data_IF_557331972310
#
_entry.id   IF_557331972310
#
_cell.length_a   1.000
_cell.length_b   1.000
_cell.length_c   1.000
_cell.angle_alpha   90.00
_cell.angle_beta   90.00
_cell.angle_gamma   90.00
#
_symmetry.space_group_name_H-M   'P 1'
#
loop_
_entity.id
_entity.type
_entity.pdbx_description
1 polymer ?
#
# COMPACT_ATOMS: atom_id res chain seq x y z
N UNK A 1 40.16 -33.55 68.48
CA UNK A 1 40.28 -33.75 67.15
C UNK A 1 39.35 -33.40 66.49
N UNK A 2 38.72 -32.04 66.04
CA UNK A 2 37.47 -32.02 65.57
C UNK A 2 37.54 -31.75 63.97
N UNK A 3 36.63 -32.79 62.73
CA UNK A 3 36.69 -32.89 61.59
C UNK A 3 36.14 -31.73 61.23
N UNK A 4 36.52 -31.21 59.82
CA UNK A 4 35.77 -30.73 59.37
C UNK A 4 35.01 -30.72 58.13
N UNK A 5 34.17 -30.67 58.39
CA UNK A 5 33.27 -31.13 57.31
C UNK A 5 33.27 -29.58 56.23
N UNK A 6 33.33 -29.81 54.93
CA UNK A 6 33.33 -29.03 53.70
C UNK A 6 32.00 -29.13 53.19
N UNK A 7 30.90 -28.38 53.10
CA UNK A 7 29.86 -28.45 51.83
C UNK A 7 30.32 -27.79 50.73
N UNK A 8 30.24 -28.55 49.84
CA UNK A 8 29.99 -27.99 48.12
C UNK A 8 28.39 -27.59 47.82
N UNK A 9 28.41 -26.20 47.12
CA UNK A 9 27.55 -25.74 47.22
C UNK A 9 27.27 -25.79 45.49
N UNK A 10 26.42 -26.51 44.88
CA UNK A 10 26.34 -26.77 43.38
C UNK A 10 25.66 -25.46 43.23
N UNK A 11 26.04 -24.29 42.48
CA UNK A 11 25.24 -23.29 42.00
C UNK A 11 24.72 -24.02 40.52
N UNK A 12 23.16 -23.81 40.26
CA UNK A 12 22.82 -23.98 39.47
C UNK A 12 22.12 -22.96 38.72
N UNK A 13 22.49 -22.13 37.69
CA UNK A 13 23.02 -21.15 36.61
C UNK A 13 21.43 -21.35 35.96
N UNK A 14 20.43 -20.98 36.25
CA UNK A 14 19.42 -20.78 35.05
C UNK A 14 19.60 -19.88 34.00
N UNK A 15 19.77 -20.38 32.81
CA UNK A 15 19.67 -19.99 31.36
C UNK A 15 18.21 -19.58 31.33
N UNK A 16 17.75 -18.73 31.26
CA UNK A 16 16.20 -18.04 30.95
C UNK A 16 16.99 -17.55 29.21
N UNK A 17 15.73 -18.96 28.50
CA UNK A 17 15.96 -18.62 27.05
C UNK A 17 14.54 -17.34 27.07
N UNK A 18 15.21 -16.35 26.43
CA UNK A 18 14.77 -14.94 25.94
C UNK A 18 14.61 -15.62 25.19
N UNK A 19 12.49 -16.01 24.72
CA UNK A 19 11.92 -16.21 23.55
C UNK A 19 11.66 -14.63 22.90
N UNK A 20 12.27 -14.28 21.53
CA UNK A 20 11.95 -13.15 21.30
C UNK A 20 11.08 -13.26 19.97
N UNK A 21 9.39 -12.79 20.47
CA UNK A 21 8.12 -13.58 19.86
C UNK A 21 8.54 -12.14 19.12
N UNK A 22 8.96 -12.25 17.44
CA UNK A 22 8.31 -11.31 16.62
C UNK A 22 7.48 -11.04 16.40
N UNK A 23 6.60 -10.49 17.18
CA UNK A 23 5.50 -10.07 16.25
C UNK A 23 5.69 -9.47 15.22
N UNK A 24 5.03 -10.39 13.99
CA UNK A 24 5.06 -9.49 12.68
C UNK A 24 3.81 -8.17 12.70
N UNK A 25 4.58 -7.15 12.32
CA UNK A 25 3.88 -5.94 11.94
C UNK A 25 3.00 -6.15 11.14
N UNK A 26 2.15 -5.46 10.77
CA UNK A 26 1.57 -5.06 10.07
C UNK A 26 1.97 -5.14 8.16
N UNK A 27 1.48 -6.18 7.42
CA UNK A 27 1.80 -5.88 5.63
C UNK A 27 2.34 -5.30 5.07
N UNK A 28 1.57 -3.42 5.35
CA UNK A 28 1.77 -2.71 4.82
C UNK A 28 2.60 -1.66 5.75
N UNK A 29 2.62 -1.85 7.17
CA UNK A 29 4.30 -1.26 7.73
C UNK A 29 5.16 -0.86 7.09
N UNK A 30 6.38 -0.29 6.76
CA UNK A 30 7.54 -0.34 6.37
C UNK A 30 8.30 -1.09 7.80
N UNK A 31 8.74 -2.18 8.01
CA UNK A 31 9.62 -2.16 9.00
C UNK A 31 10.60 -1.74 9.01
N UNK A 32 10.96 -0.95 7.64
CA UNK A 32 12.23 -0.80 7.44
C UNK A 32 12.34 1.19 7.23
N UNK A 33 13.16 1.32 8.14
CA UNK A 33 13.13 3.06 8.10
C UNK A 33 14.16 3.64 7.21
N UNK A 34 14.18 3.89 5.76
CA UNK A 34 15.76 4.52 5.41
C UNK A 34 15.92 5.76 5.66
N UNK A 35 17.21 6.08 5.83
CA UNK A 35 17.88 6.92 6.21
C UNK A 35 18.41 8.09 5.19
N UNK A 36 18.54 7.32 3.69
CA UNK A 36 18.82 8.25 2.81
C UNK A 36 17.63 7.96 1.34
N UNK A 37 17.59 8.83 0.65
CA UNK A 37 16.75 8.51 -0.65
C UNK A 37 17.76 7.46 -1.19
N UNK A 38 16.92 7.10 -1.79
CA UNK A 38 17.24 5.67 -2.45
C UNK A 38 18.78 6.43 -3.99
N UNK A 39 18.73 5.25 -4.73
CA UNK A 39 19.63 5.97 -6.18
C UNK A 39 18.50 5.79 -6.70
N UNK A 40 19.16 6.71 -8.12
CA UNK A 40 17.98 7.18 -9.38
C UNK A 40 18.77 6.48 -10.13
N UNK A 41 19.53 5.29 -10.15
CA UNK A 41 20.13 4.16 -11.14
C UNK A 41 19.15 2.92 -10.51
N UNK A 42 18.20 2.71 -11.84
CA UNK A 42 17.43 1.12 -11.00
C UNK A 42 18.59 -0.25 -11.21
N UNK A 43 17.98 -0.67 -10.40
CA UNK A 43 18.98 -2.47 -10.44
C UNK A 43 18.27 -3.09 -11.76
N UNK A 44 19.97 -3.95 -12.76
CA UNK A 44 19.74 -4.90 -13.69
C UNK A 44 18.79 -5.58 -13.05
N UNK A 45 18.90 -6.44 -11.99
CA UNK A 45 18.30 -7.63 -11.17
C UNK A 45 16.77 -8.05 -11.15
N UNK A 46 16.22 -7.01 -11.97
CA UNK A 46 14.46 -7.46 -11.86
C UNK A 46 14.11 -8.20 -12.87
N UNK A 47 13.33 -9.00 -12.39
CA UNK A 47 12.21 -9.44 -14.06
C UNK A 47 11.47 -8.63 -14.72
N UNK A 48 10.96 -9.00 -15.95
CA UNK A 48 10.16 -8.26 -16.42
C UNK A 48 8.82 -8.98 -16.59
N UNK A 49 7.65 -7.96 -16.39
CA UNK A 49 6.27 -8.23 -16.86
C UNK A 49 6.08 -7.50 -17.87
N UNK A 50 5.63 -9.06 -18.71
CA UNK A 50 5.73 -8.32 -20.31
C UNK A 50 4.40 -7.84 -20.68
N UNK A 51 3.13 -7.69 -20.16
CA UNK A 51 2.31 -6.98 -20.39
C UNK A 51 1.09 -6.75 -19.19
N UNK A 52 -0.05 -6.15 -19.40
CA UNK A 52 -0.65 -6.01 -18.07
C UNK A 52 -0.25 -4.81 -17.64
N UNK A 53 -0.07 -4.72 -16.00
CA UNK A 53 0.16 -4.09 -14.98
C UNK A 53 0.57 -4.55 -13.64
N UNK A 54 1.17 -4.11 -13.15
CA UNK A 54 1.36 -4.42 -11.36
C UNK A 54 0.91 -3.35 -10.45
N UNK A 55 -0.04 -4.36 -9.68
CA UNK A 55 -0.88 -3.51 -9.11
C UNK A 55 -0.64 -3.60 -7.48
N UNK A 56 0.02 -5.03 -6.97
CA UNK A 56 0.66 -4.61 -5.74
C UNK A 56 2.17 -5.76 -5.42
N UNK A 57 2.60 -4.96 -4.62
CA UNK A 57 4.25 -6.32 -4.64
C UNK A 57 4.32 -6.44 -2.73
N UNK A 58 4.64 -7.63 -2.25
CA UNK A 58 4.75 -8.02 -0.72
C UNK A 58 6.35 -8.61 -0.76
N UNK A 59 6.89 -7.83 -0.19
CA UNK A 59 8.51 -8.62 0.95
C UNK A 59 8.15 -9.38 1.54
N UNK A 60 8.32 -10.43 1.23
CA UNK A 60 8.33 -11.90 2.74
C UNK A 60 9.30 -13.04 2.41
N UNK A 61 9.81 -13.47 3.59
CA UNK A 61 10.15 -14.38 3.24
C UNK A 61 12.29 -14.71 2.49
N UNK A 62 12.35 -13.81 2.19
CA UNK A 62 13.67 -13.44 0.81
C UNK A 62 12.84 -13.61 -0.25
N UNK A 63 11.55 -13.36 -0.62
CA UNK A 63 11.21 -12.94 -1.85
C UNK A 63 10.58 -12.20 -2.13
N UNK A 64 9.96 -11.45 -3.01
CA UNK A 64 9.24 -10.28 -3.58
C UNK A 64 8.28 -11.03 -4.48
N UNK A 65 6.89 -11.09 -3.74
CA UNK A 65 5.57 -11.27 -4.43
C UNK A 65 4.97 -10.35 -4.81
N UNK A 66 4.54 -10.66 -6.25
CA UNK A 66 3.86 -9.64 -7.51
C UNK A 66 2.63 -10.26 -7.35
N UNK A 67 1.53 -9.03 -7.68
CA UNK A 67 0.02 -9.12 -8.08
C UNK A 67 -0.33 -8.07 -9.18
N UNK A 68 -1.08 -8.47 -9.97
CA UNK A 68 -1.58 -7.41 -11.11
C UNK A 68 -2.42 -8.11 -12.28
N UNK A 69 -3.07 -7.24 -13.39
CA UNK A 69 -2.65 -8.13 -14.52
C UNK A 69 -2.27 -7.94 -15.25
N UNK A 70 -1.71 -9.05 -15.40
CA UNK A 70 -0.30 -9.72 -16.36
C UNK A 70 -1.00 -11.49 -16.51
N UNK A 71 -0.04 -11.66 -17.86
CA UNK A 71 -0.11 -13.07 -17.97
C UNK A 71 1.33 -13.95 -18.03
N UNK A 72 1.86 -12.79 -18.31
CA UNK A 72 3.53 -13.05 -18.78
C UNK A 72 5.02 -12.49 -18.07
N UNK A 73 6.20 -12.90 -17.69
CA UNK A 73 6.96 -12.96 -17.24
C UNK A 73 8.10 -13.34 -17.39
N UNK A 74 9.20 -12.80 -17.77
CA UNK A 74 10.35 -13.19 -17.80
C UNK A 74 11.96 -12.81 -17.01
N UNK A 75 12.35 -13.42 -16.03
CA UNK A 75 13.73 -13.75 -15.81
C UNK A 75 14.28 -12.55 -16.56
N UNK A 76 14.98 -12.02 -15.76
CA UNK A 76 16.34 -10.38 -15.88
C UNK A 76 16.98 -10.88 -16.85
N UNK A 77 17.67 -12.40 -16.68
CA UNK A 77 18.80 -13.12 -17.63
C UNK A 77 18.15 -13.16 -18.98
N UNK A 78 17.22 -12.97 -19.73
CA UNK A 78 16.42 -12.94 -20.52
C UNK A 78 16.40 -14.48 -21.17
N UNK A 79 16.18 -15.25 -20.50
CA UNK A 79 14.96 -16.19 -20.44
C UNK A 79 14.35 -16.25 -21.14
N UNK A 80 13.59 -17.55 -21.37
CA UNK A 80 12.27 -18.09 -21.95
C UNK A 80 11.33 -17.02 -21.29
N UNK A 81 10.42 -16.58 -21.68
CA UNK A 81 9.21 -15.92 -21.01
C UNK A 81 8.33 -17.41 -20.18
N UNK A 82 7.69 -17.11 -19.30
CA UNK A 82 7.16 -17.81 -18.50
C UNK A 82 5.38 -17.52 -17.76
N UNK A 83 4.82 -18.65 -18.42
CA UNK A 83 3.33 -18.05 -18.11
C UNK A 83 2.98 -17.84 -16.23
N UNK A 84 2.16 -16.36 -16.13
CA UNK A 84 2.15 -16.47 -14.58
C UNK A 84 0.96 -15.49 -14.61
N UNK A 85 -0.28 -16.21 -14.17
CA UNK A 85 -1.53 -15.95 -14.53
C UNK A 85 -1.90 -14.90 -12.57
N UNK A 86 -1.11 -13.56 -13.35
CA UNK A 86 -1.57 -12.12 -12.38
C UNK A 86 -1.42 -12.43 -10.94
N UNK A 87 -0.66 -13.19 -10.27
CA UNK A 87 0.39 -13.50 -9.57
C UNK A 87 1.74 -14.47 -9.79
N UNK A 88 2.95 -13.95 -9.29
CA UNK A 88 4.00 -14.28 -9.17
C UNK A 88 5.02 -14.16 -8.01
N UNK A 89 6.24 -15.18 -7.70
CA UNK A 89 7.21 -14.54 -6.59
C UNK A 89 8.19 -14.54 -7.16
N UNK A 90 9.34 -13.82 -7.20
CA UNK A 90 10.62 -13.78 -7.10
C UNK A 90 11.75 -13.23 -6.06
N UNK A 91 13.34 -14.08 -6.15
CA UNK A 91 14.00 -13.32 -5.47
C UNK A 91 15.03 -12.47 -5.83
N UNK A 92 14.90 -11.57 -4.93
CA UNK A 92 15.24 -9.95 -5.47
C UNK A 92 16.72 -9.61 -5.50
N UNK A 93 17.52 -11.11 -4.99
CA UNK A 93 18.97 -10.99 -5.29
C UNK A 93 19.49 -11.77 -6.33
N UNK A 94 18.75 -12.68 -7.25
CA UNK A 94 19.39 -13.35 -8.19
C UNK A 94 18.40 -12.75 -9.36
N UNK A 95 17.09 -12.00 -9.08
CA UNK A 95 16.36 -12.03 -9.95
C UNK A 95 14.99 -13.21 -10.65
N UNK A 96 15.42 -14.30 -9.97
CA UNK A 96 14.94 -15.73 -10.86
C UNK A 96 13.63 -15.75 -10.13
N UNK A 97 12.79 -16.23 -10.95
CA UNK A 97 11.16 -16.42 -10.63
C UNK A 97 11.32 -17.79 -10.02
N UNK A 98 10.31 -17.96 -8.59
CA UNK A 98 10.38 -18.88 -7.86
C UNK A 98 9.31 -20.34 -8.38
N UNK A 99 8.59 -20.96 -7.85
CA UNK A 99 7.86 -21.90 -8.25
C UNK A 99 6.26 -21.71 -7.38
N UNK A 100 6.35 -20.55 -7.45
CA UNK A 100 5.00 -19.96 -6.84
C UNK A 100 3.90 -20.17 -8.39
N UNK A 101 2.72 -20.78 -8.00
CA UNK A 101 1.99 -20.68 -9.33
C UNK A 101 0.52 -20.76 -9.05
N UNK A 102 -0.44 -19.84 -9.29
CA UNK A 102 -1.68 -20.17 -8.91
C UNK A 102 -2.26 -19.33 -10.42
N UNK A 103 -3.84 -19.64 -10.87
CA UNK A 103 -4.08 -19.00 -11.61
C UNK A 103 -5.56 -18.43 -11.10
N UNK A 104 -5.82 -17.01 -11.50
CA UNK A 104 -7.19 -15.94 -11.19
C UNK A 104 -7.65 -15.66 -12.35
N UNK A 105 -9.27 -16.27 -12.33
CA UNK A 105 -9.91 -15.23 -13.38
C UNK A 105 -9.81 -13.73 -13.84
N UNK A 106 -9.64 -12.90 -12.72
CA UNK A 106 -9.52 -11.49 -12.79
C UNK A 106 -8.05 -11.18 -12.13
N UNK A 107 -7.91 -9.88 -11.87
CA UNK A 107 -7.14 -9.02 -11.08
C UNK A 107 -6.89 -9.29 -10.14
N UNK A 108 -5.48 -9.84 -9.47
CA UNK A 108 -5.04 -9.07 -7.90
C UNK A 108 -4.58 -7.91 -8.02
N UNK A 109 -5.33 -7.67 -6.44
CA UNK A 109 -4.85 -5.91 -6.42
C UNK A 109 -4.47 -5.89 -4.85
N UNK A 110 -4.21 -7.12 -4.12
CA UNK A 110 -4.07 -6.83 -2.46
C UNK A 110 -3.26 -8.26 -2.08
N UNK A 111 -2.57 -7.55 -1.67
CA UNK A 111 -1.71 -9.03 -0.98
C UNK A 111 -0.66 -8.66 0.22
N UNK A 112 -1.18 -9.73 1.57
CA UNK A 112 -1.11 -9.47 2.88
C UNK A 112 -0.44 -11.02 3.41
N UNK A 113 0.52 -11.10 4.33
CA UNK A 113 0.90 -12.30 4.93
C UNK A 113 0.58 -12.64 6.23
N UNK A 114 0.94 -13.63 7.10
CA UNK A 114 0.76 -13.74 8.14
C UNK A 114 2.10 -14.12 8.54
N UNK A 115 3.23 -14.72 7.76
CA UNK A 115 4.22 -15.02 7.78
C UNK A 115 4.10 -16.18 7.41
N UNK A 116 3.76 -17.11 7.23
CA UNK A 116 3.80 -18.53 6.42
C UNK A 116 2.74 -18.94 5.58
N UNK A 117 1.72 -18.07 5.60
CA UNK A 117 0.57 -18.19 3.88
C UNK A 117 0.78 -16.88 3.67
N UNK A 118 0.28 -16.97 2.28
CA UNK A 118 0.00 -15.51 1.50
C UNK A 118 -1.37 -15.37 1.28
N UNK A 119 -2.16 -14.13 1.68
CA UNK A 119 -3.22 -13.58 1.06
C UNK A 119 -3.60 -12.88 -0.01
N UNK A 120 -4.16 -13.11 -0.84
CA UNK A 120 -4.66 -12.53 -2.04
C UNK A 120 -5.64 -11.95 -2.68
N UNK A 121 -5.61 -11.05 -2.57
CA UNK A 121 -7.15 -10.03 -2.53
C UNK A 121 -7.43 -9.63 -3.99
N UNK A 122 -8.59 -8.95 -4.49
CA UNK A 122 -8.31 -8.96 -5.95
C UNK A 122 -9.81 -9.06 -6.70
N UNK A 123 -10.41 -8.85 -7.34
CA UNK A 123 -11.56 -8.80 -8.54
C UNK A 123 -11.91 -10.36 -9.28
N UNK A 124 -11.01 -11.16 -8.66
CA UNK A 124 -11.48 -12.63 -8.97
C UNK A 124 -12.59 -13.39 -8.51
N UNK A 125 -13.04 -14.28 -8.46
CA UNK A 125 -14.31 -14.86 -8.16
C UNK A 125 -13.53 -16.63 -8.42
N UNK A 126 -12.84 -16.97 -9.00
CA UNK A 126 -11.85 -17.78 -9.03
C UNK A 126 -10.61 -18.38 -9.09
N UNK A 127 -10.07 -19.40 -8.02
CA UNK A 127 -8.31 -19.82 -8.21
C UNK A 127 -8.04 -20.91 -7.91
N UNK A 128 -7.40 -21.18 -9.25
CA UNK A 128 -7.13 -22.84 -9.37
C UNK A 128 -8.22 -23.75 -10.00
N UNK A 129 -9.41 -23.03 -9.75
CA UNK A 129 -10.74 -23.73 -10.32
C UNK A 129 -11.55 -23.85 -9.31
N UNK A 130 -11.04 -23.24 -7.86
CA UNK A 130 -12.00 -23.16 -6.72
C UNK A 130 -12.47 -22.08 -7.14
N UNK A 131 -13.86 -21.83 -6.66
CA UNK A 131 -14.25 -20.77 -6.12
C UNK A 131 -14.01 -19.73 -4.70
N UNK A 132 -13.43 -18.60 -4.97
CA UNK A 132 -13.02 -17.57 -4.10
C UNK A 132 -13.21 -16.24 -4.55
N UNK A 133 -14.61 -15.73 -3.60
CA UNK A 133 -14.85 -14.32 -4.25
C UNK A 133 -13.79 -13.52 -3.42
N UNK A 134 -13.30 -12.56 -4.35
CA UNK A 134 -12.59 -11.41 -3.36
C UNK A 134 -11.31 -11.66 -2.78
N UNK A 135 -10.88 -12.61 -1.86
CA UNK A 135 -10.23 -13.05 -1.25
C UNK A 135 -9.71 -14.71 -1.03
N UNK A 136 -8.29 -15.06 -0.92
CA UNK A 136 -7.95 -16.37 -0.84
C UNK A 136 -6.82 -16.41 -0.20
N UNK A 137 -6.41 -17.42 0.53
CA UNK A 137 -5.35 -18.04 1.43
C UNK A 137 -4.42 -19.21 0.47
N UNK A 138 -3.57 -18.70 0.59
CA UNK A 138 -2.14 -19.45 -0.57
C UNK A 138 -1.35 -20.21 0.32
N UNK A 139 -0.89 -20.93 -0.14
CA UNK A 139 0.44 -21.99 0.07
C UNK A 139 1.55 -20.80 -0.55
N UNK A 140 2.80 -19.94 0.42
CA UNK A 140 3.07 -19.02 -0.40
C UNK A 140 4.65 -19.69 -1.12
N UNK A 141 4.70 -21.01 -0.99
CA UNK A 141 5.66 -21.64 -1.96
C UNK A 141 5.11 -21.51 -3.33
N UNK A 142 4.19 -22.74 -3.33
CA UNK A 142 3.40 -23.55 -4.02
C UNK A 142 2.28 -22.69 -4.78
N UNK A 143 1.55 -22.12 -4.22
CA UNK A 143 0.42 -21.71 -4.90
C UNK A 143 -1.00 -22.19 -4.43
N UNK A 144 -1.05 -23.20 -3.84
CA UNK A 144 -2.07 -23.89 -3.53
C UNK A 144 -2.90 -23.48 -2.81
N UNK A 145 -4.25 -23.73 -2.69
CA UNK A 145 -5.48 -23.01 -1.79
C UNK A 145 -5.49 -23.46 -0.73
N UNK A 146 -5.41 -22.45 0.45
CA UNK A 146 -5.70 -23.18 1.75
C UNK A 146 -7.37 -23.28 1.43
N UNK A 147 -8.30 -24.42 1.90
CA UNK A 147 -9.41 -24.96 1.36
C UNK A 147 -10.56 -24.59 2.87
N UNK A 148 -10.00 -24.58 3.75
CA UNK A 148 -10.17 -24.04 5.55
C UNK A 148 -10.46 -22.71 4.87
N UNK A 149 -9.89 -21.76 4.39
CA UNK A 149 -10.39 -20.38 4.32
C UNK A 149 -10.93 -19.95 3.13
N UNK A 150 -12.21 -19.16 3.96
CA UNK A 150 -13.17 -18.72 2.83
C UNK A 150 -13.83 -17.49 3.43
N UNK A 151 -13.51 -16.48 3.01
CA UNK A 151 -14.71 -15.00 3.76
C UNK A 151 -16.00 -15.09 3.40
N UNK A 152 -16.22 -15.44 2.49
CA UNK A 152 -17.82 -15.49 1.48
C UNK A 152 -18.05 -14.35 1.02
N UNK A 153 -17.30 -13.60 0.53
CA UNK A 153 -17.75 -11.80 0.19
C UNK A 153 -18.51 -11.94 -1.44
N UNK A 154 -19.34 -11.05 -1.06
CA UNK A 154 -19.92 -10.40 -2.22
C UNK A 154 -19.38 -9.64 -3.43
N UNK A 155 -18.32 -9.59 -3.00
CA UNK A 155 -17.65 -8.36 -4.35
C UNK A 155 -16.14 -8.63 -4.14
N UNK A 156 -15.13 -7.74 -4.24
CA UNK A 156 -13.52 -7.41 -4.59
C UNK A 156 -13.06 -7.21 -3.11
N UNK A 157 -12.18 -7.03 -3.27
CA UNK A 157 -11.15 -6.74 -2.02
C UNK A 157 -9.98 -5.90 -2.99
N UNK A 158 -9.82 -4.26 -3.16
CA UNK A 158 -8.95 -3.72 -3.59
C UNK A 158 -7.68 -3.83 -2.69
N UNK A 159 -8.04 -3.95 -1.17
CA UNK A 159 -6.48 -3.73 -0.84
C UNK A 159 -6.81 -4.59 0.47
N UNK A 160 -5.53 -4.67 1.65
CA UNK A 160 -5.71 -5.73 3.03
C UNK A 160 -4.57 -5.17 3.33
N UNK A 161 -4.77 -5.53 4.94
CA UNK A 161 -3.52 -5.71 5.91
C UNK A 161 -3.68 -6.72 6.94
N UNK A 162 -2.62 -7.15 7.44
CA UNK A 162 -2.22 -8.39 8.05
C UNK A 162 -2.09 -7.56 9.55
N UNK A 163 -2.89 -7.81 10.47
CA UNK A 163 -2.43 -7.05 11.93
C UNK A 163 -2.51 -7.71 13.64
N UNK A 164 -1.95 -7.98 13.97
CA UNK A 164 -2.24 -8.27 15.44
C UNK A 164 -3.18 -9.51 15.51
N UNK A 165 -2.89 -10.88 14.11
CA UNK A 165 -3.84 -11.90 14.09
C UNK A 165 -4.87 -11.33 13.29
N UNK A 166 -4.81 -10.40 12.85
CA UNK A 166 -6.44 -10.39 12.47
C UNK A 166 -5.90 -9.70 10.78
N UNK A 167 -6.81 -10.69 9.70
CA UNK A 167 -6.61 -9.55 8.39
C UNK A 167 -7.81 -8.63 7.88
N UNK A 168 -7.75 -7.36 7.82
CA UNK A 168 -8.17 -6.62 7.67
C UNK A 168 -8.47 -6.28 5.93
N UNK A 169 -9.82 -6.18 5.44
CA UNK A 169 -9.86 -5.94 4.07
C UNK A 169 -10.78 -4.70 3.75
N UNK A 170 -10.44 -4.40 2.84
CA UNK A 170 -11.07 -3.40 2.07
C UNK A 170 -11.60 -3.28 0.76
N UNK A 171 -12.84 -2.53 0.61
CA UNK A 171 -13.21 -3.18 -1.10
C UNK A 171 -14.49 -2.67 -1.13
N UNK A 172 -15.00 -3.36 -2.25
CA UNK A 172 -16.34 -3.21 -2.91
C UNK A 172 -17.59 -4.46 -2.29
N UNK A 173 -17.26 -5.13 -1.79
CA UNK A 173 -18.07 -6.11 -0.78
C UNK A 173 -18.87 -5.25 0.09
N UNK A 174 -20.34 -5.87 0.64
CA UNK A 174 -20.88 -5.34 1.11
C UNK A 174 -20.72 -4.71 2.17
N UNK A 175 -19.87 -5.02 3.26
CA UNK A 175 -19.33 -4.30 4.24
C UNK A 175 -18.44 -2.97 4.46
N UNK A 176 -17.58 -2.98 2.67
CA UNK A 176 -16.27 -2.21 2.49
C UNK A 176 -15.51 -2.44 3.23
N UNK A 177 -15.89 -2.79 4.62
CA UNK A 177 -14.51 -2.76 5.34
C UNK A 177 -14.50 -3.80 6.48
N UNK A 178 -13.95 -4.81 6.81
CA UNK A 178 -13.82 -6.58 7.66
C UNK A 178 -12.63 -6.39 8.08
N UNK A 179 -12.72 -7.18 8.73
CA UNK A 179 -11.53 -8.19 10.25
C UNK A 179 -12.03 -9.05 9.84
N UNK A 180 -11.25 -10.04 9.32
CA UNK A 180 -11.72 -11.86 9.14
C UNK A 180 -10.91 -12.26 10.28
N UNK A 181 -10.66 -14.08 10.38
CA UNK A 181 -10.00 -14.67 10.56
C UNK A 181 -8.81 -15.23 9.63
N UNK A 182 -7.61 -15.06 10.08
CA UNK A 182 -6.71 -15.56 9.13
C UNK A 182 -6.95 -17.27 8.80
N UNK A 183 -7.78 -17.92 9.79
CA UNK A 183 -7.29 -19.18 9.83
C UNK A 183 -8.51 -19.77 8.60
N UNK A 184 -9.96 -18.83 8.99
CA UNK A 184 -10.99 -19.75 8.39
C UNK A 184 -11.81 -18.48 7.51
N UNK A 185 -11.16 -17.57 7.49
CA UNK A 185 -12.11 -16.35 6.51
C UNK A 185 -13.22 -15.89 6.96
N UNK A 186 -13.83 -16.34 8.58
CA UNK A 186 -14.93 -15.91 8.79
C UNK A 186 -14.98 -14.37 9.32
N UNK A 187 -15.91 -13.33 9.59
CA UNK A 187 -15.89 -12.26 10.14
C UNK A 187 -15.84 -12.60 11.68
N UNK A 188 -14.86 -11.81 12.08
CA UNK A 188 -14.46 -12.19 13.71
C UNK A 188 -15.22 -10.45 14.15
N UNK A 189 -15.93 -9.99 13.46
CA UNK A 189 -16.80 -8.98 14.39
C UNK A 189 -15.85 -8.04 15.40
N UNK A 190 -14.83 -7.43 14.76
CA UNK A 190 -13.89 -6.26 15.46
C UNK A 190 -13.88 -5.13 14.98
N UNK A 191 -14.20 -5.53 13.41
CA UNK A 191 -14.71 -3.69 12.88
C UNK A 191 -16.54 -4.02 12.68
N UNK A 192 -16.91 -3.31 13.04
CA UNK A 192 -18.55 -3.12 13.45
C UNK A 192 -18.68 -1.69 12.58
N UNK A 193 -17.72 -1.12 12.26
CA UNK A 193 -17.88 0.53 11.94
C UNK A 193 -18.75 0.61 10.62
N UNK A 194 -19.66 1.03 10.02
CA UNK A 194 -20.43 1.11 8.94
C UNK A 194 -19.36 1.98 8.09
N UNK A 195 -19.24 1.75 6.85
CA UNK A 195 -18.88 2.88 5.66
C UNK A 195 -19.95 3.11 4.63
N UNK A 196 -20.49 4.04 4.52
CA UNK A 196 -21.62 4.07 3.45
C UNK A 196 -21.46 5.65 2.75
N UNK A 197 -22.25 5.68 1.61
CA UNK A 197 -22.43 6.97 0.99
C UNK A 197 -21.76 6.91 -0.02
N UNK A 198 -21.82 8.10 -0.52
CA UNK A 198 -20.51 8.59 -2.09
C UNK A 198 -20.36 9.79 -1.77
N UNK A 199 -19.14 10.46 -2.26
CA UNK A 199 -18.56 11.42 -1.45
C UNK A 199 -19.29 13.28 -2.11
N UNK A 200 -19.96 12.83 -3.53
CA UNK A 200 -21.23 13.93 -3.50
C UNK A 200 -22.21 13.11 -4.49
N UNK A 201 -22.88 13.30 -3.00
CA UNK A 201 -24.48 12.50 -4.06
C UNK A 201 -25.16 13.68 -4.82
N UNK A 202 -25.31 12.68 -6.12
CA UNK A 202 -26.09 13.42 -7.11
C UNK A 202 -25.20 13.66 -8.17
N UNK A 203 -23.79 13.36 -8.10
CA UNK A 203 -23.14 13.19 -8.95
C UNK A 203 -22.78 11.95 -9.54
N UNK A 204 -23.28 11.37 -10.68
CA UNK A 204 -23.56 10.04 -11.66
C UNK A 204 -21.28 9.89 -11.63
N UNK A 205 -20.94 10.37 -11.63
CA UNK A 205 -19.69 10.09 -11.71
C UNK A 205 -19.07 9.90 -9.98
N UNK A 206 -19.63 9.82 -9.07
CA UNK A 206 -19.36 9.49 -7.57
C UNK A 206 -19.02 8.18 -7.49
N UNK A 207 -19.45 6.99 -8.38
CA UNK A 207 -19.31 6.07 -8.62
C UNK A 207 -19.50 5.54 -7.21
N UNK A 208 -19.39 3.60 -7.34
CA UNK A 208 -19.99 2.61 -5.75
C UNK A 208 -19.40 3.48 -4.49
N UNK A 209 -20.02 3.41 -3.74
CA UNK A 209 -19.21 3.13 -2.18
C UNK A 209 -18.36 1.85 -2.01
N UNK A 210 -16.65 2.53 -1.80
CA UNK A 210 -16.21 1.18 -1.39
C UNK A 210 -14.63 2.04 -0.93
N UNK A 211 -14.10 1.02 -0.21
CA UNK A 211 -12.61 1.68 0.71
C UNK A 211 -11.51 1.01 -0.53
N UNK A 212 -10.65 1.86 -1.07
CA UNK A 212 -9.91 1.91 -2.03
C UNK A 212 -8.98 1.39 -1.99
N UNK A 213 -7.94 1.97 -1.06
CA UNK A 213 -6.86 1.69 -0.43
C UNK A 213 -6.82 1.84 1.32
N UNK A 214 -5.89 0.81 1.94
CA UNK A 214 -5.97 1.31 3.39
C UNK A 214 -4.52 1.21 3.65
N UNK A 215 -4.19 1.94 4.84
CA UNK A 215 -3.28 1.72 6.11
C UNK A 215 -2.92 1.58 7.14
N UNK A 216 -2.10 0.79 7.66
CA UNK A 216 -1.73 0.83 9.17
C UNK A 216 -0.68 1.69 9.57
N UNK A 217 -0.81 2.04 10.73
CA UNK A 217 0.59 2.35 11.17
C UNK A 217 1.40 1.61 12.20
N UNK A 218 2.56 1.54 11.95
CA UNK A 218 3.77 0.55 12.49
C UNK A 218 3.07 0.02 14.02
N UNK A 219 2.72 0.76 15.01
CA UNK A 219 2.54 0.18 16.01
C UNK A 219 1.19 -0.73 15.37
N UNK A 220 0.38 -0.56 14.74
CA UNK A 220 -0.69 -1.53 14.51
C UNK A 220 -2.04 -0.97 15.30
N UNK A 221 -2.04 0.29 15.88
CA UNK A 221 -3.08 0.77 16.39
C UNK A 221 -4.03 1.83 15.74
N UNK A 222 -3.46 2.56 14.35
CA UNK A 222 -4.38 3.52 13.51
C UNK A 222 -4.48 2.81 12.31
N UNK A 223 -5.35 2.70 11.81
CA UNK A 223 -5.50 2.65 10.18
C UNK A 223 -6.59 3.88 9.56
N UNK A 224 -6.32 4.45 8.58
CA UNK A 224 -6.13 5.18 7.79
C UNK A 224 -6.71 4.49 6.26
N UNK A 225 -8.12 5.13 6.11
CA UNK A 225 -8.68 4.59 4.75
C UNK A 225 -9.00 5.32 3.79
N UNK A 226 -9.00 5.20 2.60
CA UNK A 226 -9.12 6.29 1.42
C UNK A 226 -10.22 5.43 0.33
N UNK A 227 -11.34 6.30 0.12
CA UNK A 227 -12.25 5.50 -1.52
C UNK A 227 -13.29 6.30 -1.44
N UNK A 228 -14.38 5.89 -2.32
CA UNK A 228 -15.74 6.03 -2.44
C UNK A 228 -16.36 6.61 -1.42
N UNK A 229 -16.72 7.52 -0.54
CA UNK A 229 -17.53 6.91 0.76
C UNK A 229 -17.86 8.16 1.56
N UNK A 230 -19.00 8.98 1.56
CA UNK A 230 -19.27 10.27 2.70
C UNK A 230 -19.16 10.21 4.39
N UNK A 231 -19.83 8.88 4.49
CA UNK A 231 -19.85 8.20 6.38
C UNK A 231 -19.46 7.41 6.82
N UNK A 232 -18.61 7.53 7.67
CA UNK A 232 -17.96 6.20 8.75
C UNK A 232 -18.41 6.09 10.00
N UNK A 233 -19.32 4.91 10.11
CA UNK A 233 -19.79 4.97 11.86
C UNK A 233 -20.53 5.71 12.11
N UNK A 234 -21.48 6.80 10.71
CA UNK A 234 -22.27 7.40 11.33
C UNK A 234 -21.74 8.75 10.96
N UNK A 235 -20.62 9.28 11.12
CA UNK A 235 -19.68 10.38 10.88
C UNK A 235 -19.61 10.56 9.56
N UNK A 236 -19.48 12.26 9.45
CA UNK A 236 -19.40 12.74 8.39
C UNK A 236 -17.82 12.19 7.51
N UNK A 237 -17.57 11.67 6.97
CA UNK A 237 -15.97 11.73 6.09
C UNK A 237 -15.91 11.28 5.02
N UNK A 238 -15.67 12.54 4.25
CA UNK A 238 -15.54 12.18 3.12
C UNK A 238 -13.98 11.56 2.40
N UNK A 239 -14.17 10.51 1.61
CA UNK A 239 -13.20 9.98 1.06
C UNK A 239 -11.76 9.64 1.99
N UNK A 240 -11.62 10.17 3.10
CA UNK A 240 -10.15 9.97 3.96
C UNK A 240 -11.24 9.52 5.68
N UNK A 241 -10.68 8.81 5.95
CA UNK A 241 -11.08 8.47 7.85
C UNK A 241 -9.58 7.95 8.28
N UNK A 242 -9.91 8.18 9.69
CA UNK A 242 -8.68 7.47 10.44
C UNK A 242 -9.48 7.43 11.46
N UNK A 243 -9.37 5.66 11.64
CA UNK A 243 -10.15 4.47 13.11
C UNK A 243 -8.92 4.36 13.99
N UNK A 244 -9.63 3.80 15.11
CA UNK A 244 -8.47 3.23 15.96
C UNK A 244 -8.83 2.02 16.31
N UNK A 245 -7.53 1.34 15.99
CA UNK A 245 -7.47 -0.41 16.29
C UNK A 245 -7.51 -0.65 17.71
N UNK A 246 -8.64 -0.50 18.54
CA UNK A 246 -8.37 -1.04 19.85
C UNK A 246 -7.71 -2.37 20.11
N UNK A 247 -7.79 -3.07 21.37
CA UNK A 247 -7.79 -4.68 21.11
C UNK A 247 -8.78 -5.50 21.39
N UNK A 248 -9.60 -5.13 21.35
CA UNK A 248 -11.19 -5.57 20.90
C UNK A 248 -12.17 -5.51 19.62
N UNK A 249 -11.99 -4.32 19.47
CA UNK A 249 -12.79 -3.21 18.52
C UNK A 249 -12.12 -2.37 18.12
N UNK A 250 -12.81 -1.72 16.80
CA UNK A 250 -12.44 -0.63 15.95
C UNK A 250 -13.33 0.58 16.26
N UNK A 251 -12.67 1.78 16.13
CA UNK A 251 -13.42 3.10 16.51
C UNK A 251 -13.23 3.97 15.57
N UNK A 252 -14.24 4.95 15.03
CA UNK A 252 -14.09 6.25 14.23
C UNK A 252 -12.81 7.25 15.16
N UNK A 253 -12.02 7.84 15.09
CA UNK A 253 -11.06 8.77 15.14
C UNK A 253 -11.73 10.14 15.25
N UNK A 254 -11.70 11.17 16.29
CA UNK A 254 -11.95 12.40 16.38
C UNK A 254 -11.06 12.85 14.63
N UNK A 255 -10.38 12.42 13.68
CA UNK A 255 -9.35 13.10 13.28
C UNK A 255 -10.55 13.18 11.91
N UNK A 256 -10.88 14.96 11.04
CA UNK A 256 -11.51 15.07 9.89
C UNK A 256 -10.81 16.58 9.65
N UNK A 257 -10.86 16.21 8.63
CA UNK A 257 -10.48 17.31 7.76
C UNK A 257 -11.77 18.30 6.72
N UNK A 258 -12.27 19.49 6.75
CA UNK A 258 -13.06 20.00 5.68
C UNK A 258 -12.86 20.14 4.37
N UNK A 259 -11.53 20.12 3.98
CA UNK A 259 -10.91 20.09 2.38
C UNK A 259 -11.20 19.04 2.13
N UNK A 260 -11.62 17.67 2.52
CA UNK A 260 -12.07 16.86 2.12
C UNK A 260 -13.34 16.91 1.43
N UNK A 261 -14.36 17.92 2.30
CA UNK A 261 -15.52 17.85 1.88
C UNK A 261 -15.54 18.94 0.13
N UNK A 262 -14.66 19.35 -0.61
CA UNK A 262 -14.29 19.97 -1.44
C UNK A 262 -14.58 19.07 -2.67
N UNK A 263 -15.12 18.98 -4.03
CA UNK A 263 -14.96 18.55 -5.24
C UNK A 263 -14.04 18.98 -6.04
N UNK A 264 -13.28 17.92 -6.73
CA UNK A 264 -11.97 18.43 -7.47
C UNK A 264 -12.99 19.04 -8.82
N UNK A 265 -14.09 18.26 -9.47
CA UNK A 265 -14.53 18.38 -10.81
C UNK A 265 -15.71 17.43 -10.50
N UNK A 266 -16.71 17.34 -11.65
CA UNK A 266 -17.82 16.52 -11.61
C UNK A 266 -17.36 15.26 -12.62
N UNK A 267 -16.63 15.46 -13.06
CA UNK A 267 -15.33 14.18 -13.49
C UNK A 267 -15.27 13.32 -12.49
N UNK A 268 -14.52 13.66 -11.83
CA UNK A 268 -13.67 13.50 -10.30
C UNK A 268 -14.23 13.29 -9.33
N UNK A 269 -15.09 13.42 -8.65
CA UNK A 269 -15.96 13.42 -7.74
C UNK A 269 -15.08 13.01 -6.35
N UNK A 270 -14.70 11.47 -6.79
CA UNK A 270 -13.93 10.65 -6.22
C UNK A 270 -12.91 10.83 -6.16
N UNK A 271 -11.71 11.34 -5.30
CA UNK A 271 -9.84 11.49 -5.70
C UNK A 271 -8.80 11.20 -4.71
N UNK A 272 -9.30 10.39 -4.07
CA UNK A 272 -8.04 10.01 -3.16
C UNK A 272 -8.09 8.47 -3.85
N UNK A 273 -6.45 8.34 -3.23
CA UNK A 273 -6.13 7.50 -4.53
C UNK A 273 -5.21 6.52 -3.47
N UNK A 274 -4.30 6.83 -2.57
CA UNK A 274 -3.51 5.99 -1.66
C UNK A 274 -3.23 6.51 -0.27
N UNK A 275 -2.75 5.69 0.53
CA UNK A 275 -2.26 6.53 1.85
C UNK A 275 -1.62 5.79 1.84
N UNK A 276 -0.33 6.31 3.07
CA UNK A 276 0.49 5.38 4.38
C UNK A 276 1.30 6.37 5.09
N UNK A 277 1.87 5.45 6.26
CA UNK A 277 2.11 6.34 7.38
C UNK A 277 3.49 6.70 7.74
N UNK A 278 3.84 7.34 8.11
CA UNK A 278 5.52 7.62 8.60
C UNK A 278 5.92 6.28 9.57
N UNK A 279 6.85 6.12 9.14
CA UNK A 279 7.81 4.98 9.97
C UNK A 279 7.60 5.30 11.40
N UNK A 280 7.62 6.31 12.16
CA UNK A 280 7.10 6.46 13.51
C UNK A 280 5.95 6.87 14.22
N UNK A 281 5.10 6.44 12.95
CA UNK A 281 3.27 6.25 12.93
C UNK A 281 3.08 7.93 13.52
N UNK A 282 4.05 9.05 13.56
CA UNK A 282 3.12 10.42 13.77
C UNK A 282 2.52 11.14 12.66
N UNK A 283 2.79 10.70 11.18
CA UNK A 283 1.64 11.33 10.40
C UNK A 283 1.96 10.36 9.10
N UNK A 284 0.57 10.95 8.54
CA UNK A 284 0.31 10.44 7.32
C UNK A 284 0.36 11.30 6.00
N UNK A 285 0.27 10.29 4.68
CA UNK A 285 0.55 11.25 3.05
C UNK A 285 -1.03 10.52 2.35
N UNK A 286 -1.56 11.22 1.88
CA UNK A 286 -3.06 11.26 1.08
C UNK A 286 -2.12 11.60 -0.28
N UNK A 287 -2.11 10.68 -1.44
CA UNK A 287 -2.50 11.40 -2.75
C UNK A 287 -3.70 11.13 -3.10
N UNK A 288 -3.53 12.36 -4.58
CA UNK A 288 -5.32 11.92 -4.68
C UNK A 288 -4.95 12.49 -6.70
N UNK A 289 -5.86 12.15 -7.48
CA UNK A 289 -6.37 12.24 -8.35
C UNK A 289 -7.12 14.14 -8.58
N UNK A 290 -7.39 14.08 -9.55
CA UNK A 290 -8.49 15.33 -9.74
C UNK A 290 -8.59 15.99 -11.33
N UNK A 291 -8.61 17.46 -11.15
CA UNK A 291 -8.77 18.40 -11.68
C UNK A 291 -7.60 19.59 -11.73
N UNK A 292 -6.90 19.70 -12.53
CA UNK A 292 -5.85 21.62 -12.22
C UNK A 292 -7.04 21.95 -11.43
N UNK A 293 -6.28 23.23 -10.43
CA UNK A 293 -6.99 24.02 -9.80
C UNK A 293 -6.27 25.02 -9.51
N UNK A 294 -5.63 25.79 -10.11
CA UNK A 294 -4.47 26.70 -10.24
C UNK A 294 -4.81 27.63 -8.86
N UNK A 295 -4.02 27.94 -7.89
CA UNK A 295 -3.41 28.41 -6.79
C UNK A 295 -5.27 28.73 -5.97
N UNK A 296 -5.73 27.55 -6.04
CA UNK A 296 -6.97 26.74 -4.88
C UNK A 296 -6.47 25.94 -3.80
N UNK A 297 -5.86 26.89 -3.17
CA UNK A 297 -5.46 25.74 -1.69
C UNK A 297 -6.35 25.07 -0.58
N UNK A 298 -7.98 25.49 -1.33
CA UNK A 298 -9.26 25.15 -0.70
C UNK A 298 -9.44 23.25 -1.44
N UNK A 299 -8.65 22.98 -2.10
CA UNK A 299 -9.16 21.30 -3.11
C UNK A 299 -7.75 20.97 -2.38
N UNK A 300 -7.67 19.42 -2.72
CA UNK A 300 -6.75 18.81 -2.47
C UNK A 300 -6.81 17.54 -3.74
N UNK A 301 -6.87 18.49 -4.80
CA UNK A 301 -6.91 17.81 -5.91
C UNK A 301 -5.29 17.47 -6.60
N UNK A 302 -5.23 16.32 -7.30
CA UNK A 302 -4.06 16.32 -7.97
C UNK A 302 -2.84 16.62 -7.12
N UNK A 303 -2.38 15.59 -6.10
CA UNK A 303 -1.68 16.14 -4.74
C UNK A 303 -1.63 15.50 -3.78
N UNK A 304 -0.34 15.44 -3.56
CA UNK A 304 0.32 14.95 -2.06
C UNK A 304 0.23 15.72 -0.79
N UNK A 305 -0.49 15.52 0.24
CA UNK A 305 -0.81 15.88 1.58
C UNK A 305 -0.29 15.11 2.80
N UNK A 306 0.16 16.02 3.86
CA UNK A 306 0.93 15.44 4.71
C UNK A 306 -0.16 15.76 5.94
N UNK A 307 -0.72 14.67 6.60
CA UNK A 307 -1.32 14.97 8.01
C UNK A 307 -0.83 14.08 9.36
N UNK A 308 -0.95 15.04 10.48
CA UNK A 308 -1.00 14.67 11.70
C UNK A 308 -1.72 13.71 12.31
N UNK A 309 -1.27 12.49 12.55
CA UNK A 309 -1.93 11.58 13.23
C UNK A 309 -2.50 12.13 14.93
N UNK A 310 -3.95 12.68 14.70
CA UNK A 310 -4.52 13.21 16.22
C UNK A 310 -6.14 12.84 16.20
N UNK A 311 -6.79 13.16 16.95
CA UNK A 311 -8.26 13.31 16.83
C UNK A 311 -8.85 14.41 16.83
N UNK A 312 -8.27 14.92 16.30
CA UNK A 312 -8.82 17.15 15.99
C UNK A 312 -9.85 17.04 15.26
N UNK A 313 -11.12 17.65 15.61
CA UNK A 313 -12.35 17.52 14.43
C UNK A 313 -12.18 18.47 13.13
N UNK A 314 -10.83 19.37 13.31
CA UNK A 314 -10.63 20.54 12.02
C UNK A 314 -9.22 20.29 12.05
N UNK A 315 -9.09 19.93 11.16
CA UNK A 315 -7.68 19.51 10.57
C UNK A 315 -7.51 19.87 8.93
N UNK A 316 -6.20 21.04 9.10
CA UNK A 316 -5.31 20.85 8.02
C UNK A 316 -4.12 20.29 7.87
N UNK A 317 -3.58 19.94 6.93
CA UNK A 317 -2.61 19.67 5.97
C UNK A 317 -1.28 20.13 6.38
N UNK A 318 -0.13 19.53 6.88
CA UNK A 318 0.92 20.25 7.40
C UNK A 318 1.99 20.93 6.04
N UNK A 319 1.67 19.89 4.97
CA UNK A 319 2.08 20.42 3.76
C UNK A 319 0.98 19.77 2.53
N UNK A 320 0.84 20.90 1.49
CA UNK A 320 0.02 20.23 0.19
C UNK A 320 1.38 20.33 -0.89
N UNK A 321 1.98 19.65 -1.81
CA UNK A 321 2.29 19.21 -2.81
C UNK A 321 1.64 19.15 -3.89
N UNK A 322 1.26 20.02 -4.71
CA UNK A 322 0.45 19.97 -5.86
C UNK A 322 1.43 19.74 -7.41
N UNK A 323 0.85 18.84 -8.32
CA UNK A 323 0.60 18.55 -9.75
C UNK A 323 1.18 19.35 -10.60
N UNK A 324 -0.08 20.14 -10.74
CA UNK A 324 -0.90 21.04 -11.58
C UNK A 324 -1.91 20.27 -12.71
N UNK A 325 -2.17 19.34 -12.25
CA UNK A 325 -3.08 18.26 -13.32
C UNK A 325 -2.91 17.64 -13.40
N UNK A 326 -2.12 16.67 -12.80
CA UNK A 326 -1.58 15.28 -13.10
C UNK A 326 -2.06 14.49 -12.26
N UNK A 327 -2.71 13.04 -12.12
CA UNK A 327 -2.64 12.15 -10.91
C UNK A 327 -1.49 11.63 -10.31
N UNK A 328 -1.25 12.05 -8.83
CA UNK A 328 -0.67 10.86 -7.85
C UNK A 328 -1.65 9.09 -7.44
N UNK A 329 -1.02 8.20 -8.26
CA UNK A 329 -1.74 6.96 -7.62
C UNK A 329 -1.13 6.11 -6.58
N UNK A 330 0.05 5.95 -6.25
CA UNK A 330 0.34 5.62 -4.64
C UNK A 330 1.80 6.33 -4.41
N UNK A 331 2.02 6.21 -2.63
CA UNK A 331 2.79 6.60 -2.12
C UNK A 331 3.52 5.86 -1.21
N UNK A 332 4.71 6.12 -0.73
CA UNK A 332 5.31 5.56 -0.05
C UNK A 332 6.28 6.55 1.11
N UNK A 333 5.98 6.40 2.35
CA UNK A 333 6.45 7.19 3.29
C UNK A 333 8.09 6.52 4.07
N UNK A 334 8.87 7.27 4.03
CA UNK A 334 10.29 6.91 5.00
C UNK A 334 10.52 7.46 6.18
N UNK A 335 12.03 7.56 6.42
CA UNK A 335 12.37 8.84 7.53
C UNK A 335 12.48 9.84 6.34
N UNK A 336 13.42 9.55 5.26
CA UNK A 336 14.16 10.74 4.54
C UNK A 336 12.99 10.94 3.55
N UNK A 337 12.65 10.67 3.33
CA UNK A 337 11.65 10.49 1.72
C UNK A 337 9.85 9.97 2.04
N UNK A 338 9.21 10.81 1.10
CA UNK A 338 7.94 11.00 0.75
C UNK A 338 8.28 10.52 -0.82
N UNK A 339 8.18 9.35 -1.19
CA UNK A 339 7.87 8.68 -2.72
C UNK A 339 6.66 9.35 -3.10
N UNK A 340 6.62 9.33 -4.28
CA UNK A 340 5.43 9.43 -5.08
C UNK A 340 5.10 9.03 -6.51
N UNK A 341 4.16 8.46 -7.21
CA UNK A 341 4.23 8.33 -8.56
C UNK A 341 2.94 8.57 -8.97
N UNK A 342 2.79 8.20 -10.15
CA UNK A 342 1.55 8.24 -11.11
C UNK A 342 1.62 8.41 -12.29
N UNK A 343 0.92 9.50 -13.40
CA UNK A 343 1.28 10.46 -14.16
C UNK A 343 1.57 11.61 -14.27
N UNK A 344 1.90 12.05 -13.52
CA UNK A 344 2.59 13.11 -12.78
C UNK A 344 3.37 13.55 -13.79
N UNK A 345 3.89 15.30 -14.61
CA UNK A 345 5.03 15.78 -15.05
C UNK A 345 5.41 16.62 -14.14
N UNK A 346 5.28 17.01 -13.17
CA UNK A 346 6.03 17.86 -12.00
C UNK A 346 5.27 18.14 -10.93
N UNK A 347 6.32 18.09 -9.77
CA UNK A 347 5.82 18.51 -8.33
C UNK A 347 5.97 20.10 -8.29
N UNK A 348 5.52 20.73 -6.73
CA UNK A 348 5.68 21.54 -6.49
C UNK A 348 4.90 22.88 -7.45
N UNK A 349 3.80 22.54 -7.84
CA UNK A 349 3.08 23.07 -8.96
C UNK A 349 1.77 23.62 -8.66
N UNK A 350 1.75 24.42 -7.85
CA UNK A 350 0.13 24.92 -7.03
C UNK A 350 -0.31 25.54 -8.37
N UNK A 351 0.18 26.53 -8.94
CA UNK A 351 -0.26 27.31 -10.13
C UNK A 351 -0.49 27.14 -11.78
N UNK A 352 -0.21 25.67 -11.76
CA UNK A 352 -0.48 24.95 -13.34
C UNK A 352 -1.42 24.36 -13.71
N UNK A 353 -1.49 24.70 -14.78
CA UNK A 353 -2.74 24.64 -15.30
C UNK A 353 -2.76 23.41 -16.64
N UNK A 354 -2.04 21.98 -16.27
CA UNK A 354 -1.49 21.21 -16.84
C UNK A 354 -0.49 21.17 -17.39
N UNK A 355 0.20 22.18 -17.24
CA UNK A 355 1.75 22.54 -17.56
C UNK A 355 2.41 23.32 -16.41
N UNK A 356 4.14 23.97 -16.47
CA UNK A 356 4.61 24.08 -15.61
C UNK A 356 4.11 25.40 -14.77
N UNK A 357 3.55 26.18 -13.74
CA UNK A 357 3.68 27.08 -13.26
C UNK A 357 4.98 27.61 -12.30
N UNK A 358 4.90 28.51 -11.41
CA UNK A 358 5.99 29.28 -11.14
C UNK A 358 6.17 28.28 -10.29
N UNK A 359 7.60 27.95 -9.89
CA UNK A 359 8.18 27.21 -8.93
C UNK A 359 7.85 25.47 -9.59
N UNK A 360 7.44 24.96 -9.94
CA UNK A 360 7.25 23.62 -11.02
C UNK A 360 8.50 23.20 -11.02
N UNK A 361 8.53 21.90 -10.69
CA UNK A 361 10.02 21.24 -11.05
C UNK A 361 9.49 19.88 -11.80
N UNK A 362 10.15 19.71 -13.00
CA UNK A 362 9.79 18.30 -13.40
C UNK A 362 9.89 17.10 -12.66
N UNK A 363 8.99 16.44 -12.76
CA UNK A 363 9.41 14.86 -11.85
C UNK A 363 8.58 14.28 -12.57
N UNK A 364 9.02 13.41 -14.15
CA UNK A 364 7.65 12.57 -14.73
C UNK A 364 7.74 11.46 -14.00
N UNK A 365 6.80 11.29 -13.56
CA UNK A 365 5.60 10.21 -13.31
C UNK A 365 6.28 9.43 -11.85
N UNK A 366 7.38 9.83 -11.18
CA UNK A 366 7.97 9.29 -10.28
C UNK A 366 8.59 10.27 -9.19
N UNK A 367 8.63 10.78 -8.18
CA UNK A 367 9.41 12.13 -7.39
C UNK A 367 9.29 11.56 -5.95
N UNK A 368 10.47 12.13 -5.26
CA UNK A 368 10.81 12.17 -3.87
C UNK A 368 10.64 13.54 -3.17
N UNK A 369 9.54 14.02 -2.11
CA UNK A 369 9.73 14.39 -1.13
C UNK A 369 9.78 14.78 0.00
N UNK A 370 10.76 15.92 0.22
CA UNK A 370 11.39 16.13 1.74
C UNK A 370 9.98 15.68 2.58
N UNK A 371 9.75 14.73 3.37
CA UNK A 371 8.76 14.77 4.43
C UNK A 371 8.28 15.65 5.23
N UNK A 372 9.38 16.90 6.02
CA UNK A 372 9.23 17.95 6.65
C UNK A 372 8.46 18.99 5.63
N UNK A 373 8.61 19.13 4.63
CA UNK A 373 8.75 20.68 3.95
C UNK A 373 7.60 20.16 2.85
N UNK A 374 7.07 19.32 2.34
CA UNK A 374 6.92 18.76 1.27
C UNK A 374 7.07 19.11 -0.24
N UNK A 375 8.57 20.05 0.29
CA UNK A 375 9.31 20.29 -1.44
C UNK A 375 9.92 19.43 -2.34
N UNK A 376 9.41 18.76 -3.12
CA UNK A 376 10.63 17.78 -4.16
C UNK A 376 12.42 17.79 -4.30
N UNK A 377 12.69 16.68 -3.57
CA UNK A 377 14.15 16.59 -3.68
C UNK A 377 14.47 17.21 -5.13
N UNK A 378 16.14 17.10 -5.66
CA UNK A 378 16.39 17.07 -6.48
C UNK A 378 16.72 15.64 -7.11
N UNK A 379 16.31 14.74 -6.83
CA UNK A 379 15.92 13.13 -7.72
C UNK A 379 15.51 13.28 -8.16
N UNK A 380 15.29 12.53 -9.21
CA UNK A 380 14.65 12.18 -10.68
C UNK A 380 15.18 11.17 -11.75
N UNK A 381 14.67 9.64 -11.49
CA UNK A 381 15.12 8.86 -11.84
C UNK A 381 14.74 8.84 -13.27
N UNK A 382 13.25 9.61 -13.60
CA UNK A 382 12.35 9.68 -14.80
C UNK A 382 11.72 8.40 -15.06
N UNK A 383 10.65 8.17 -15.72
CA UNK A 383 9.96 6.88 -15.59
C UNK A 383 8.80 7.15 -16.83
N UNK A 384 8.60 6.26 -18.03
CA UNK A 384 7.63 6.59 -18.74
C UNK A 384 5.74 6.90 -18.10
N UNK A 385 5.24 7.49 -18.08
CA UNK A 385 4.00 8.35 -17.19
C UNK A 385 2.92 7.17 -17.47
N UNK A 386 2.88 6.66 -18.32
CA UNK A 386 1.43 5.89 -18.55
C UNK A 386 0.27 5.84 -18.40
N UNK A 387 -0.44 4.69 -18.01
CA UNK A 387 -1.69 5.24 -16.79
C UNK A 387 -1.28 5.89 -16.09
N UNK A 388 -0.27 4.94 -15.36
CA UNK A 388 0.42 5.33 -13.85
C UNK A 388 1.14 4.34 -13.39
N UNK A 389 1.61 4.89 -11.73
CA UNK A 389 2.57 3.95 -11.31
C UNK A 389 1.55 3.28 -10.08
N UNK A 390 1.35 2.21 -9.79
CA UNK A 390 0.11 1.82 -9.04
C UNK A 390 0.78 1.29 -7.51
N UNK A 391 2.13 1.09 -7.07
CA UNK A 391 2.89 0.71 -5.84
C UNK A 391 3.81 0.92 -6.12
N UNK A 392 4.28 1.16 -4.64
CA UNK A 392 5.53 1.42 -4.05
C UNK A 392 5.67 0.61 -3.04
N UNK A 393 6.91 -0.26 -3.18
CA UNK A 393 7.08 -1.20 -2.01
C UNK A 393 8.59 -0.57 -1.36
N UNK A 394 8.87 0.26 -0.15
CA UNK A 394 10.07 -0.31 0.73
C UNK A 394 10.48 -1.73 0.84
N UNK A 395 11.77 -2.03 0.86
CA UNK A 395 12.00 -3.19 1.21
C UNK A 395 13.76 -3.36 2.04
N UNK A 396 14.24 -4.07 1.88
CA UNK A 396 15.15 -4.24 2.65
C UNK A 396 16.74 -4.08 1.88
N UNK A 397 16.40 -3.99 0.26
CA UNK A 397 17.04 -4.06 -0.38
C UNK A 397 17.04 -2.43 -1.11
N UNK A 398 15.96 -1.72 -1.28
CA UNK A 398 15.74 -0.55 -1.92
C UNK A 398 13.99 -0.12 -2.00
N UNK A 399 13.46 0.56 -2.79
CA UNK A 399 12.30 0.83 -3.42
C UNK A 399 12.07 0.32 -4.27
N UNK A 400 10.82 -0.48 -4.38
CA UNK A 400 10.34 -1.28 -5.93
C UNK A 400 8.97 -0.69 -6.12
N UNK A 401 9.30 -0.42 -7.45
CA UNK A 401 8.57 0.22 -8.29
C UNK A 401 8.16 -0.79 -9.09
N UNK A 402 6.15 -0.43 -8.66
CA UNK A 402 5.00 -1.35 -9.63
C UNK A 402 4.29 -0.46 -10.59
N UNK A 403 3.99 -0.65 -11.55
CA UNK A 403 3.62 0.72 -12.71
C UNK A 403 2.58 -0.52 -13.93
N UNK A 404 2.48 0.37 -14.85
CA UNK A 404 2.04 -0.20 -16.61
C UNK A 404 3.22 -0.26 -17.54
N UNK A 405 4.43 0.58 -17.06
CA UNK A 405 5.44 1.40 -17.85
C UNK A 405 6.67 0.61 -18.03
N UNK A 406 7.12 1.08 -19.28
CA UNK A 406 8.61 -0.07 -19.45
C UNK A 406 9.92 0.67 -19.20
N UNK A 407 9.98 1.84 -18.90
CA UNK A 407 10.90 2.68 -18.31
C UNK A 407 11.23 3.10 -17.01
N UNK A 408 12.33 3.12 -16.75
CA UNK A 408 12.46 4.22 -15.50
C UNK A 408 14.24 4.27 -15.60
N UNK A 409 14.66 5.61 -15.00
CA UNK A 409 16.49 5.77 -15.09
C UNK A 409 16.80 5.35 -16.24
N UNK A 410 15.95 5.63 -17.34
CA UNK A 410 16.60 5.74 -19.05
C UNK A 410 16.73 4.33 -19.26
N UNK A 411 16.31 3.17 -18.77
CA UNK A 411 16.64 1.79 -19.04
C UNK A 411 15.19 0.83 -19.26
N UNK A 412 15.47 -0.03 -19.56
CA UNK A 412 13.86 -1.08 -19.87
C UNK A 412 13.99 -1.83 -18.37
N UNK A 413 13.06 -1.14 -17.83
CA UNK A 413 12.54 -1.81 -16.39
C UNK A 413 10.87 -2.34 -16.98
N UNK A 414 10.61 -3.02 -17.09
CA UNK A 414 8.84 -3.43 -17.88
C UNK A 414 8.32 -4.19 -16.72
N UNK A 415 7.59 -2.90 -16.56
CA UNK A 415 6.50 -2.57 -14.92
C UNK A 415 7.16 -3.57 -13.79
N UNK A 416 8.74 -3.35 -13.57
CA UNK A 416 8.69 -3.36 -12.38
C UNK A 416 10.10 -2.86 -12.28
N UNK A 417 10.32 -2.29 -11.28
CA UNK A 417 11.76 -1.93 -11.06
C UNK A 417 12.27 -1.79 -9.68
N UNK A 418 13.69 -2.16 -9.18
CA UNK A 418 14.40 -1.68 -7.80
C UNK A 418 15.06 -0.64 -8.43
N UNK A 419 14.89 0.78 -7.20
CA UNK A 419 15.73 1.33 -7.07
C UNK A 419 16.40 1.37 -5.92
N UNK A 420 17.83 1.11 -5.62
CA UNK A 420 18.29 0.42 -4.77
C UNK A 420 19.17 1.55 -3.23
N UNK A 421 19.01 1.09 -2.15
CA UNK A 421 19.94 2.11 -1.49
C UNK A 421 21.37 2.28 -2.09
N UNK A 422 21.53 3.53 -1.49
CA UNK A 422 22.89 3.77 -1.85
C UNK A 422 24.07 3.25 -1.10
#
# INVERSE_FOLDING_TARGET
MKKLVVAIGVALTAVAAVVVVFLGGPSNASPISQDAVVSQNPSDITPRVQDGAVYKMLSHGGAIFVGGQFTKVKPYNNLATIARDRLFAFNPKTGGITGLHATFNSEVWALATDGTSLFVGGYFNTVNGIKRTGVVKLNATTGAVDTKFNANLTGSVTDMAYVKGRLILGGTFSQKLLAVSPVTGGNTGYIKVAIAGVPFPGNPDSGPTKVFRLAVNPAGTRLAIVGTFSSVGGQTRRQVALLTLGTSSTTVSGWYSPLWDHTCSSATPSYSRDVDFSPDGSFFVVVTTGAAAPDDKTRLCDSASRWNVNDQRTTYPVWVNYTGGDTLLSVQVTRSAVYVQGHNRYLNNPSGNNDAGPGAVSRQAIGAMNPHTGLAYSWNPTKDRGIGGYDLLLAADGLWVGSDTTHIGGEIHERIALLPLP
#
